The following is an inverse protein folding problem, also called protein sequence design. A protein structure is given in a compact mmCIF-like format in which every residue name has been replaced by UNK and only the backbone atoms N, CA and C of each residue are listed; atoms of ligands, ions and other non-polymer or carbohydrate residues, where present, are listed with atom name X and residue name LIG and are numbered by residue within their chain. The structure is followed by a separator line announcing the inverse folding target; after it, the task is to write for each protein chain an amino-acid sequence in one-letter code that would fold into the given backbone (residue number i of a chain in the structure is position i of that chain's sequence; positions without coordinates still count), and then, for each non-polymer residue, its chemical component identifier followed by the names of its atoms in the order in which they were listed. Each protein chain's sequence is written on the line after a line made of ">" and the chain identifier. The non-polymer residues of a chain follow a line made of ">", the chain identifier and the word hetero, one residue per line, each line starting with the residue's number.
data_IF_880738413223
#
_entry.id   IF_880738413223
#
_cell.length_a   1.000
_cell.length_b   1.000
_cell.length_c   1.000
_cell.angle_alpha   90.00
_cell.angle_beta   90.00
_cell.angle_gamma   90.00
#
_symmetry.space_group_name_H-M   'P 1'
#
loop_
_entity.id
_entity.type
_entity.pdbx_description
1 polymer ?
#
# COMPACT_ATOMS: atom_id res chain seq x y z
N UNK A 1 -10.00 29.60 14.44
CA UNK A 1 -9.96 29.47 12.50
C UNK A 1 -9.46 27.63 12.77
N UNK A 2 -9.85 26.91 13.00
CA UNK A 2 -9.63 25.18 12.75
C UNK A 2 -9.48 25.23 11.55
N UNK A 3 -8.59 25.22 10.36
CA UNK A 3 -8.11 24.55 8.81
C UNK A 3 -8.64 23.30 9.15
N UNK A 4 -9.67 22.06 8.91
CA UNK A 4 -9.98 21.22 8.53
C UNK A 4 -9.41 20.79 7.56
N UNK A 5 -8.10 20.35 7.39
CA UNK A 5 -7.23 20.15 6.35
C UNK A 5 -7.57 18.17 6.43
N UNK A 6 -8.76 18.34 5.57
CA UNK A 6 -9.42 16.33 5.32
C UNK A 6 -8.23 16.68 3.91
N UNK A 7 -7.40 15.92 4.04
CA UNK A 7 -6.87 15.89 2.88
C UNK A 7 -7.16 14.51 2.36
N UNK A 8 -7.26 15.25 1.04
CA UNK A 8 -7.59 14.04 -0.71
C UNK A 8 -6.75 12.64 -0.15
N UNK A 9 -7.45 11.98 0.72
CA UNK A 9 -7.20 10.32 0.52
C UNK A 9 -6.80 9.80 -1.10
N UNK A 10 -7.23 10.65 -1.58
CA UNK A 10 -7.38 10.01 -3.86
C UNK A 10 -6.32 9.79 -3.84
N UNK A 11 -5.48 8.78 -4.32
CA UNK A 11 -3.78 8.89 -4.98
C UNK A 11 -4.19 9.52 -6.08
N UNK A 12 -3.30 10.04 -6.19
CA UNK A 12 -3.17 10.33 -8.10
C UNK A 12 -3.33 9.25 -8.98
N UNK A 13 -3.58 9.24 -10.45
CA UNK A 13 -4.48 10.78 -10.56
C UNK A 13 -6.01 10.91 -10.59
N UNK A 14 -6.08 10.27 -9.83
CA UNK A 14 -7.77 10.87 -9.16
C UNK A 14 -8.86 10.28 -9.93
N UNK A 15 -8.08 9.22 -10.83
CA UNK A 15 -9.37 8.29 -11.84
C UNK A 15 -10.01 7.39 -10.58
N UNK A 16 -11.10 7.39 -11.57
CA UNK A 16 -12.21 6.45 -10.85
C UNK A 16 -11.96 5.02 -10.38
N UNK A 17 -10.30 4.56 -10.80
CA UNK A 17 -10.23 3.38 -9.83
C UNK A 17 -9.35 3.40 -8.36
N UNK A 18 -8.52 4.63 -8.22
CA UNK A 18 -8.57 5.67 -7.41
C UNK A 18 -9.48 6.08 -6.68
N UNK A 19 -10.45 6.68 -7.13
CA UNK A 19 -11.51 6.65 -6.56
C UNK A 19 -12.38 5.71 -5.58
N UNK A 20 -12.40 4.77 -6.57
CA UNK A 20 -12.85 3.27 -5.65
C UNK A 20 -12.23 2.59 -4.93
N UNK A 21 -11.04 2.80 -4.99
CA UNK A 21 -9.72 2.56 -4.08
C UNK A 21 -10.29 2.77 -2.59
N UNK A 22 -10.29 4.81 -2.76
CA UNK A 22 -10.84 5.25 -1.16
C UNK A 22 -11.71 4.82 -0.99
N UNK A 23 -12.76 4.85 -1.58
CA UNK A 23 -14.00 4.49 -0.97
C UNK A 23 -14.47 3.20 -0.40
N UNK A 24 -13.48 2.04 -0.40
CA UNK A 24 -13.26 0.71 0.13
C UNK A 24 -12.62 0.84 1.80
N UNK A 25 -11.51 1.50 0.88
CA UNK A 25 -10.32 1.60 2.26
C UNK A 25 -9.98 3.01 3.17
N UNK A 26 -10.80 4.03 3.12
CA UNK A 26 -11.30 4.95 3.45
C UNK A 26 -12.44 5.54 2.96
N UNK A 27 -13.49 5.39 3.54
CA UNK A 27 -14.88 5.83 3.37
C UNK A 27 -14.96 7.35 3.58
N UNK A 28 -15.34 7.91 3.28
CA UNK A 28 -15.57 9.57 3.78
C UNK A 28 -16.53 9.36 4.50
N UNK A 29 -17.43 8.87 4.45
CA UNK A 29 -18.77 9.07 5.16
C UNK A 29 -18.76 7.45 6.34
N UNK A 30 -17.57 7.30 6.51
CA UNK A 30 -17.45 5.81 7.25
C UNK A 30 -18.39 6.42 8.82
N UNK A 31 -19.39 5.32 9.00
CA UNK A 31 -20.14 5.88 10.38
C UNK A 31 -19.07 5.66 11.78
N UNK A 32 -18.96 6.35 12.55
CA UNK A 32 -18.69 7.17 14.07
C UNK A 32 -19.08 5.56 14.94
N UNK A 33 -18.03 4.42 14.97
CA UNK A 33 -18.44 3.95 15.80
C UNK A 33 -18.66 3.89 17.12
N UNK A 34 -20.05 3.41 17.92
CA UNK A 34 -19.79 3.48 19.53
C UNK A 34 -19.04 3.17 20.07
N UNK A 35 -17.95 3.57 20.68
CA UNK A 35 -16.74 3.07 21.81
C UNK A 35 -17.07 3.14 22.59
N UNK A 36 -17.87 1.80 23.20
CA UNK A 36 -18.30 1.30 24.38
C UNK A 36 -17.39 0.04 25.25
N UNK A 37 -17.05 0.56 26.41
CA UNK A 37 -16.51 -0.48 27.30
C UNK A 37 -15.20 -0.51 27.22
N UNK A 38 -14.95 -2.26 27.39
CA UNK A 38 -13.06 -2.30 27.25
C UNK A 38 -13.27 -3.32 26.14
N UNK A 39 -11.54 -2.80 24.95
CA UNK A 39 -11.68 -4.09 24.14
C UNK A 39 -10.73 -5.00 24.66
N UNK A 40 -10.77 -6.17 24.20
CA UNK A 40 -9.78 -7.51 24.58
C UNK A 40 -8.68 -7.27 23.69
N UNK A 41 -9.23 -6.53 22.43
CA UNK A 41 -7.75 -6.62 21.58
C UNK A 41 -7.65 -5.02 20.72
N UNK A 42 -7.26 -4.24 20.90
CA UNK A 42 -6.94 -3.03 19.49
C UNK A 42 -5.69 -2.96 18.58
N UNK A 43 -6.00 -3.22 17.47
CA UNK A 43 -4.50 -2.98 16.04
C UNK A 43 -4.51 -1.99 15.81
N UNK A 44 -3.33 -1.04 15.97
CA UNK A 44 -2.80 -0.01 15.69
C UNK A 44 -2.22 -0.18 14.23
N UNK A 45 -3.11 0.64 13.53
CA UNK A 45 -2.63 0.02 11.74
C UNK A 45 -2.96 -0.99 11.05
N UNK A 46 -3.92 -0.58 9.77
CA UNK A 46 -4.55 -1.54 9.18
C UNK A 46 -4.11 -2.28 7.69
N UNK A 47 -2.83 -2.44 7.76
CA UNK A 47 -1.76 -3.30 6.70
C UNK A 47 -2.14 -4.54 7.47
N UNK A 48 -1.45 -5.15 6.44
CA UNK A 48 -1.63 -6.94 6.57
C UNK A 48 -1.89 -7.56 7.95
N UNK A 49 -0.90 -7.02 9.21
CA UNK A 49 -0.51 -7.49 10.59
C UNK A 49 -1.95 -7.47 11.31
N UNK A 50 -2.34 -5.15 11.08
CA UNK A 50 -3.35 -5.58 11.45
C UNK A 50 -4.88 -6.06 11.05
N UNK A 51 -5.08 -6.05 10.05
CA UNK A 51 -6.22 -7.12 9.26
C UNK A 51 -6.60 -8.24 9.90
N UNK A 52 -5.77 -8.99 9.47
CA UNK A 52 -5.21 -9.91 9.81
C UNK A 52 -5.62 -10.84 11.60
N UNK A 53 -4.71 -9.98 12.53
CA UNK A 53 -4.88 -10.00 14.07
C UNK A 53 -6.28 -9.40 14.37
N UNK A 54 -6.75 -8.09 13.55
CA UNK A 54 -8.04 -7.74 14.48
C UNK A 54 -9.52 -8.90 13.94
N UNK A 55 -9.26 -9.19 13.15
CA UNK A 55 -9.89 -9.69 11.88
C UNK A 55 -10.50 -11.19 12.61
N UNK A 56 -8.87 -12.18 12.98
CA UNK A 56 -8.88 -13.43 13.68
C UNK A 56 -9.45 -13.39 14.83
N UNK A 57 -8.72 -12.14 15.80
CA UNK A 57 -9.58 -11.75 17.31
C UNK A 57 -11.12 -11.69 17.56
N UNK A 58 -11.51 -11.22 16.29
CA UNK A 58 -13.04 -11.33 16.57
C UNK A 58 -13.75 -12.27 16.00
N UNK A 59 -13.04 -13.59 15.08
CA UNK A 59 -13.64 -14.71 14.80
C UNK A 59 -13.69 -15.43 16.02
N UNK A 60 -12.65 -15.75 16.91
CA UNK A 60 -12.44 -16.27 18.18
C UNK A 60 -13.53 -15.32 19.08
N UNK A 61 -14.12 -14.26 18.99
CA UNK A 61 -15.05 -14.26 20.06
C UNK A 61 -14.86 -13.02 20.58
N UNK A 62 -13.87 -12.49 20.58
CA UNK A 62 -12.53 -11.34 21.14
C UNK A 62 -13.90 -9.75 20.77
N UNK A 63 -13.94 -9.23 21.56
CA UNK A 63 -14.21 -7.13 21.23
C UNK A 63 -12.88 -6.90 20.75
N UNK A 64 -12.80 -6.31 19.56
CA UNK A 64 -11.75 -6.49 18.45
C UNK A 64 -11.85 -4.88 17.98
N UNK A 65 -10.91 -4.05 18.32
CA UNK A 65 -11.34 -3.05 17.20
C UNK A 65 -9.53 -2.92 16.57
N UNK A 66 -9.93 -2.08 15.03
CA UNK A 66 -9.00 -1.57 14.61
C UNK A 66 -8.56 0.13 14.06
N UNK A 67 -7.62 0.35 14.00
CA UNK A 67 -7.52 2.01 14.48
C UNK A 67 -6.47 2.07 13.15
N UNK A 68 -6.97 3.35 12.07
CA UNK A 68 -6.49 3.58 11.08
C UNK A 68 -6.47 4.81 10.68
N UNK A 69 -5.34 5.55 10.66
CA UNK A 69 -5.21 6.94 10.22
C UNK A 69 -5.21 7.79 8.87
N UNK A 70 -4.66 6.38 8.18
CA UNK A 70 -4.86 6.45 6.54
C UNK A 70 -5.75 5.72 5.85
N UNK A 71 -5.30 4.99 4.71
CA UNK A 71 -5.53 3.53 4.30
C UNK A 71 -5.12 2.54 4.44
N UNK A 72 -6.79 1.42 4.75
CA UNK A 72 -6.34 0.24 5.23
C UNK A 72 -6.27 -0.41 4.13
N UNK A 73 -5.39 -1.90 4.34
CA UNK A 73 -4.71 -2.52 3.12
C UNK A 73 -3.10 -2.28 3.65
N UNK A 74 -2.65 -0.75 3.40
CA UNK A 74 -1.56 -1.00 4.38
C UNK A 74 -0.87 -0.79 3.09
N UNK A 75 0.66 -0.89 3.31
CA UNK A 75 1.77 -1.50 1.90
C UNK A 75 1.69 -2.70 0.93
N UNK A 76 0.95 -3.53 1.60
CA UNK A 76 0.04 -4.47 0.20
C UNK A 76 -0.61 -3.90 -0.69
N UNK A 77 -1.66 -3.26 -0.53
CA UNK A 77 -3.09 -3.08 -1.10
C UNK A 77 -2.36 -2.08 -1.79
N UNK A 78 -1.71 -0.64 -1.38
CA UNK A 78 -1.69 0.22 -1.79
C UNK A 78 -0.11 0.32 -2.60
N UNK A 79 0.74 -0.01 -2.02
CA UNK A 79 2.25 0.39 -2.44
C UNK A 79 2.73 -0.31 -2.29
N UNK A 80 2.61 -2.09 -2.18
CA UNK A 80 3.67 -3.12 -2.63
C UNK A 80 2.77 -4.03 -3.41
N UNK A 81 2.71 -5.13 -2.49
CA UNK A 81 2.23 -6.44 -3.08
C UNK A 81 1.35 -6.95 -4.36
N UNK A 82 -0.04 -6.13 -4.11
CA UNK A 82 -0.59 -6.09 -5.47
C UNK A 82 -0.35 -4.89 -6.48
N UNK A 83 0.45 -3.60 -6.24
CA UNK A 83 0.94 -2.94 -7.71
C UNK A 83 1.38 -3.76 -7.75
N UNK A 84 3.22 -4.30 -7.33
CA UNK A 84 4.21 -4.43 -8.00
C UNK A 84 3.88 -6.09 -9.27
N UNK A 85 3.10 -6.39 -7.98
CA UNK A 85 2.85 -8.02 -8.84
C UNK A 85 1.86 -7.74 -10.18
N UNK A 86 0.86 -6.55 -10.21
CA UNK A 86 0.54 -6.27 -11.34
C UNK A 86 1.57 -5.48 -12.59
N UNK A 87 2.47 -4.26 -12.30
CA UNK A 87 3.40 -4.57 -12.93
C UNK A 87 4.15 -5.56 -13.58
N UNK A 88 4.67 -6.32 -12.74
CA UNK A 88 5.45 -7.31 -12.98
C UNK A 88 4.67 -8.36 -14.19
N UNK A 89 3.42 -8.38 -13.65
CA UNK A 89 2.79 -9.82 -14.46
C UNK A 89 2.93 -8.87 -16.17
N UNK A 90 2.19 -7.11 -16.24
CA UNK A 90 2.66 -6.82 -17.32
C UNK A 90 3.67 -6.97 -18.48
N UNK A 91 5.04 -6.88 -17.46
CA UNK A 91 6.40 -6.56 -17.76
C UNK A 91 6.55 -8.10 -18.86
N UNK A 92 6.28 -8.87 -17.85
CA UNK A 92 6.12 -10.37 -18.43
C UNK A 92 5.78 -10.93 -19.36
N UNK A 93 4.27 -10.42 -19.83
CA UNK A 93 3.62 -10.80 -21.04
C UNK A 93 4.08 -9.91 -22.02
N UNK A 94 4.44 -8.84 -21.63
CA UNK A 94 5.23 -8.02 -22.94
C UNK A 94 6.73 -8.82 -23.74
N UNK A 95 7.20 -9.11 -22.54
CA UNK A 95 9.00 -9.63 -22.57
C UNK A 95 8.51 -11.29 -23.19
N UNK A 96 7.47 -12.05 -22.88
CA UNK A 96 7.06 -13.02 -23.57
C UNK A 96 7.06 -12.89 -25.04
N UNK A 97 5.92 -11.90 -25.08
CA UNK A 97 5.95 -11.79 -26.68
C UNK A 97 6.92 -11.27 -27.51
N UNK A 98 7.75 -10.36 -26.68
CA UNK A 98 9.27 -10.40 -28.41
C UNK A 98 10.01 -11.91 -28.16
N UNK A 99 9.69 -12.90 -27.08
CA UNK A 99 10.23 -14.21 -27.38
C UNK A 99 9.34 -15.28 -27.79
N UNK A 100 8.16 -14.95 -28.28
CA UNK A 100 6.94 -15.64 -28.79
C UNK A 100 7.59 -16.67 -30.42
N UNK A 101 8.51 -15.93 -30.75
CA UNK A 101 9.22 -16.81 -32.13
C UNK A 101 10.01 -17.63 -31.79
N UNK A 102 10.37 -17.70 -30.96
CA UNK A 102 11.60 -18.86 -30.44
C UNK A 102 10.42 -20.04 -30.34
N UNK A 103 9.15 -19.91 -29.80
CA UNK A 103 7.95 -21.04 -29.60
C UNK A 103 7.51 -21.27 -31.00
N UNK A 104 7.92 -20.67 -31.96
CA UNK A 104 6.82 -20.57 -33.77
C UNK A 104 5.82 -19.55 -33.47
N UNK A 105 5.72 -18.56 -32.62
CA UNK A 105 4.62 -17.46 -32.73
C UNK A 105 5.11 -16.48 -33.14
N UNK A 106 4.49 -15.76 -34.31
CA UNK A 106 4.42 -14.35 -34.42
C UNK A 106 3.59 -14.10 -33.97
N UNK A 107 3.79 -12.46 -33.37
CA UNK A 107 3.11 -11.73 -33.13
C UNK A 107 3.54 -10.46 -33.05
N UNK A 108 4.29 -10.17 -34.19
CA UNK A 108 4.56 -8.97 -35.15
C UNK A 108 5.09 -7.87 -34.27
N UNK A 109 5.20 -6.83 -34.55
CA UNK A 109 5.61 -5.75 -33.07
C UNK A 109 5.52 -5.49 -32.01
N UNK A 110 6.38 -6.23 -31.12
CA UNK A 110 5.22 -5.17 -29.51
C UNK A 110 5.92 -4.32 -29.27
N UNK A 111 4.63 -3.56 -28.60
CA UNK A 111 4.53 -2.57 -28.32
C UNK A 111 3.75 -2.34 -26.63
N UNK A 112 4.58 -1.55 -26.05
CA UNK A 112 4.10 -1.33 -24.35
C UNK A 112 3.46 -0.10 -24.75
N UNK A 113 2.16 -0.15 -24.25
CA UNK A 113 1.33 1.40 -23.57
C UNK A 113 1.56 1.50 -21.97
N UNK A 114 2.27 1.86 -21.75
CA UNK A 114 2.60 2.38 -20.54
C UNK A 114 1.60 2.73 -19.24
N UNK A 115 0.62 3.88 -20.03
CA UNK A 115 -0.41 4.36 -19.69
C UNK A 115 -1.39 3.27 -18.86
N UNK A 116 -1.49 2.76 -19.95
CA UNK A 116 -2.55 1.17 -19.88
C UNK A 116 -2.00 0.41 -19.09
N UNK A 117 -0.86 -0.23 -18.69
CA UNK A 117 -0.20 -1.10 -17.50
C UNK A 117 -0.64 -0.30 -16.38
N UNK A 118 -0.20 1.07 -16.19
CA UNK A 118 -0.99 1.79 -15.16
C UNK A 118 -2.35 2.15 -14.64
N UNK A 119 -2.80 2.44 -15.91
CA UNK A 119 -4.48 2.06 -15.75
C UNK A 119 -4.97 0.86 -15.23
N UNK A 120 -4.54 -0.34 -15.70
CA UNK A 120 -4.41 -1.33 -15.29
C UNK A 120 -3.81 -1.86 -13.99
N UNK A 121 -3.08 -1.10 -13.57
CA UNK A 121 -2.59 -1.39 -12.09
C UNK A 121 -3.21 -0.87 -10.96
N UNK A 122 -3.71 0.31 -11.22
CA UNK A 122 -4.76 0.91 -10.46
C UNK A 122 -5.98 0.48 -10.30
N UNK A 123 -7.25 -0.17 -11.40
CA UNK A 123 -8.03 -1.36 -11.58
C UNK A 123 -7.80 -2.21 -10.82
N UNK A 124 -6.33 -3.34 -10.74
CA UNK A 124 -6.61 -4.45 -10.14
C UNK A 124 -6.58 -3.78 -8.72
N UNK A 125 -5.63 -2.76 -8.20
CA UNK A 125 -5.30 -2.59 -6.55
C UNK A 125 -7.44 -2.11 -5.82
N UNK A 126 -7.84 -1.24 -6.78
CA UNK A 126 -9.15 -0.94 -6.69
C UNK A 126 -10.32 -1.69 -6.59
N UNK A 127 -9.79 -3.55 -7.60
CA UNK A 127 -10.67 -4.59 -7.89
C UNK A 127 -10.71 -5.42 -6.37
N UNK A 128 -9.16 -5.10 -5.62
CA UNK A 128 -8.76 -6.33 -4.89
C UNK A 128 -9.07 -5.49 -3.11
N UNK A 129 -9.72 -3.82 -3.54
CA UNK A 129 -9.46 -3.21 -2.05
C UNK A 129 -10.56 -3.67 -1.16
N UNK A 130 -11.89 -4.00 -1.67
CA UNK A 130 -12.89 -4.46 -1.11
C UNK A 130 -12.41 -6.09 0.14
N UNK A 131 -11.42 -6.62 -0.56
CA UNK A 131 -11.12 -7.35 0.41
C UNK A 131 -10.45 -7.18 1.86
N UNK A 132 -9.62 -5.80 1.66
CA UNK A 132 -8.69 -4.91 3.30
C UNK A 132 -10.01 -3.88 3.69
N UNK A 133 -10.78 -4.03 3.13
CA UNK A 133 -11.73 -2.41 2.98
C UNK A 133 -12.55 -2.25 4.25
N UNK A 134 -12.79 -1.46 4.97
CA UNK A 134 -13.50 -1.29 6.16
C UNK A 134 -15.06 -1.99 6.22
N UNK A 135 -15.77 -2.00 5.36
CA UNK A 135 -17.03 -3.08 5.33
C UNK A 135 -16.69 -4.37 5.89
N UNK A 136 -15.81 -5.11 5.16
CA UNK A 136 -15.28 -6.46 4.96
C UNK A 136 -15.11 -6.23 6.68
N UNK A 137 -13.90 -5.90 7.41
CA UNK A 137 -13.46 -6.31 8.95
C UNK A 137 -14.88 -5.57 9.74
N UNK A 138 -15.39 -4.62 9.15
CA UNK A 138 -16.90 -4.48 10.27
C UNK A 138 -17.55 -5.63 9.77
N UNK A 139 -18.32 -6.25 8.94
CA UNK A 139 -18.97 -7.65 9.05
C UNK A 139 -18.47 -8.58 9.33
N UNK A 140 -16.85 -8.73 9.87
CA UNK A 140 -16.51 -9.48 10.69
C UNK A 140 -16.43 -9.62 11.87
N UNK A 141 -17.44 -8.53 12.46
CA UNK A 141 -17.27 -7.35 13.75
C UNK A 141 -16.05 -7.42 15.00
N UNK A 142 -15.61 -6.59 13.86
CA UNK A 142 -14.46 -5.35 14.23
C UNK A 142 -14.75 -4.09 13.87
N UNK A 143 -14.46 -3.24 14.96
CA UNK A 143 -14.84 -2.01 15.04
C UNK A 143 -13.83 -1.01 14.41
N UNK A 144 -14.14 -0.90 13.41
CA UNK A 144 -13.14 0.19 12.10
C UNK A 144 -13.06 1.31 12.54
N UNK A 145 -11.74 2.25 12.89
CA UNK A 145 -12.21 3.49 13.86
C UNK A 145 -10.87 4.14 12.71
N UNK A 146 -11.29 5.19 12.20
CA UNK A 146 -10.29 5.65 11.66
C UNK A 146 -10.03 7.11 12.40
N UNK A 147 -8.77 7.24 12.64
CA UNK A 147 -7.80 8.82 13.49
C UNK A 147 -6.51 8.13 13.96
N UNK A 148 -6.20 9.33 14.42
CA UNK A 148 -4.56 8.82 14.56
C UNK A 148 -4.73 8.65 16.69
N UNK A 149 -4.21 7.40 16.64
CA UNK A 149 -4.24 6.88 18.00
C UNK A 149 -2.72 7.40 18.71
N UNK A 150 -2.89 7.66 19.99
CA UNK A 150 -2.03 7.66 21.08
C UNK A 150 -2.27 7.10 22.05
N UNK A 151 -1.04 6.65 22.97
CA UNK A 151 -1.32 5.95 24.05
C UNK A 151 -1.39 7.22 25.07
N UNK A 152 -2.16 6.96 26.27
CA UNK A 152 -2.44 7.82 27.26
C UNK A 152 -2.08 6.86 28.62
N UNK A 153 -2.19 5.90 27.97
CA UNK A 153 -1.56 4.96 29.83
C UNK A 153 -1.59 3.50 28.55
N UNK A 154 -1.25 2.16 30.37
CA UNK A 154 -0.64 0.84 29.97
C UNK A 154 -2.03 0.50 29.23
N UNK A 155 -2.67 0.75 29.22
CA UNK A 155 -4.67 0.05 29.01
C UNK A 155 -5.55 1.14 28.20
N UNK A 156 -4.94 2.20 27.96
CA UNK A 156 -5.64 3.44 27.56
C UNK A 156 -5.13 3.72 26.06
N UNK A 157 -5.75 4.57 25.04
CA UNK A 157 -5.15 5.07 24.34
C UNK A 157 -6.15 6.79 23.95
N UNK A 158 -5.71 7.69 23.59
CA UNK A 158 -6.72 8.51 22.93
C UNK A 158 -6.83 8.58 21.74
N UNK A 159 -7.83 8.73 20.75
CA UNK A 159 -8.34 8.73 19.40
C UNK A 159 -8.98 9.68 19.00
N UNK A 160 -7.85 10.77 18.84
CA UNK A 160 -8.77 12.18 17.76
C UNK A 160 -9.40 12.88 19.27
N UNK A 161 -9.12 13.05 20.59
CA UNK A 161 -9.65 13.19 21.88
C UNK A 161 -10.77 12.18 22.26
N UNK A 162 -11.06 11.47 21.77
CA UNK A 162 -12.02 9.98 22.83
C UNK A 162 -10.82 8.66 23.40
N UNK A 163 -11.13 8.75 24.40
CA UNK A 163 -10.37 8.07 25.05
C UNK A 163 -11.11 6.29 25.24
N UNK A 164 -10.07 5.44 24.55
CA UNK A 164 -10.05 4.11 24.43
C UNK A 164 -9.67 2.82 25.54
N UNK A 165 -10.21 2.65 26.14
CA UNK A 165 -9.54 1.22 26.91
C UNK A 165 -9.21 -0.50 26.28
N UNK A 166 -8.56 -0.88 26.54
CA UNK A 166 -8.16 -2.33 26.19
C UNK A 166 -7.53 -2.93 27.27
N UNK A 167 -7.19 -4.34 26.67
CA UNK A 167 -6.52 -5.56 27.50
C UNK A 167 -5.71 -5.64 26.82
N UNK A 168 -5.17 -5.98 25.60
CA UNK A 168 -4.44 -5.99 24.76
C UNK A 168 -3.64 -5.03 23.23
N UNK A 169 -2.66 -4.67 23.36
CA UNK A 169 -2.85 -3.89 21.82
C UNK A 169 -1.65 -4.71 20.93
N UNK A 170 -1.97 -4.97 19.88
CA UNK A 170 -1.04 -5.07 18.35
C UNK A 170 -0.45 -3.89 17.70
N UNK A 171 0.59 -3.70 17.90
CA UNK A 171 1.32 -2.21 17.03
C UNK A 171 1.86 -2.82 15.51
N UNK A 172 0.44 -1.99 14.71
CA UNK A 172 0.83 -2.56 13.85
C UNK A 172 1.15 -1.61 12.32
N UNK A 173 1.81 -0.23 12.83
CA UNK A 173 1.91 0.79 12.84
C UNK A 173 2.89 0.69 11.07
N UNK A 174 3.58 -0.26 10.47
CA UNK A 174 4.58 -0.41 9.45
C UNK A 174 5.50 0.14 9.67
N UNK A 175 6.03 0.65 7.95
CA UNK A 175 7.04 1.42 8.14
C UNK A 175 7.16 2.46 7.43
N UNK A 176 8.45 3.34 7.24
CA UNK A 176 8.33 4.07 5.97
C UNK A 176 10.07 3.83 4.92
N UNK A 177 9.72 3.96 4.22
CA UNK A 177 11.27 3.93 2.83
C UNK A 177 12.14 4.54 3.43
N UNK A 178 13.15 4.41 3.49
CA UNK A 178 14.64 4.81 3.46
C UNK A 178 15.29 5.46 2.66
N UNK A 179 15.20 6.72 2.50
CA UNK A 179 15.92 7.64 1.44
C UNK A 179 17.19 8.08 2.22
N UNK A 180 18.49 7.47 1.83
CA UNK A 180 19.58 7.33 2.05
C UNK A 180 19.77 9.49 2.08
N UNK A 181 20.89 10.17 2.84
CA UNK A 181 21.31 11.60 2.58
C UNK A 181 22.31 11.74 1.88
N UNK A 182 21.72 11.68 0.59
CA UNK A 182 22.52 11.91 -0.74
C UNK A 182 21.89 13.34 -1.24
N UNK A 183 22.63 14.49 -1.19
CA UNK A 183 23.00 15.66 -2.15
C UNK A 183 21.39 15.49 -2.98
N UNK A 184 20.78 16.39 -2.98
CA UNK A 184 19.69 15.90 -3.92
C UNK A 184 18.88 15.31 -4.20
N UNK A 185 18.66 13.88 -3.81
CA UNK A 185 18.25 12.73 -3.76
C UNK A 185 17.04 12.91 -3.51
N UNK A 186 16.77 13.51 -2.31
CA UNK A 186 14.98 13.46 -1.39
C UNK A 186 14.42 13.99 -2.24
N UNK A 187 14.63 15.37 -3.10
CA UNK A 187 13.67 15.83 -3.64
C UNK A 187 13.73 15.31 -5.58
N UNK A 188 14.15 14.25 -5.69
CA UNK A 188 14.47 13.90 -7.01
C UNK A 188 14.46 12.26 -6.97
N UNK A 189 13.74 11.71 -6.08
CA UNK A 189 13.80 10.46 -5.85
C UNK A 189 12.32 9.74 -6.12
N UNK A 190 11.48 8.73 -6.82
CA UNK A 190 10.71 7.89 -6.30
C UNK A 190 10.91 6.67 -5.04
N UNK A 191 10.06 6.39 -4.38
CA UNK A 191 10.39 5.66 -3.31
C UNK A 191 8.88 4.90 -3.18
N UNK A 192 8.75 3.73 -2.57
CA UNK A 192 7.54 2.81 -2.94
C UNK A 192 5.69 3.31 -2.60
N UNK A 193 6.13 4.21 -2.06
CA UNK A 193 4.74 5.39 -1.47
C UNK A 193 4.91 5.98 -3.04
N UNK A 194 5.58 6.34 -4.05
CA UNK A 194 5.16 7.41 -5.35
C UNK A 194 5.39 6.52 -6.35
N UNK A 195 5.82 5.44 -6.00
CA UNK A 195 6.23 4.70 -7.69
C UNK A 195 4.88 4.46 -8.37
N UNK A 196 3.99 3.76 -8.27
CA UNK A 196 2.36 3.22 -8.43
C UNK A 196 1.94 4.45 -8.64
N UNK A 197 2.16 5.44 -8.91
CA UNK A 197 1.49 6.40 -9.10
C UNK A 197 1.91 7.48 -10.83
N UNK A 198 2.85 7.03 -10.85
CA UNK A 198 3.45 6.68 -12.49
C UNK A 198 2.47 6.78 -13.62
N UNK A 199 2.58 7.71 -14.08
CA UNK A 199 1.55 7.94 -15.56
C UNK A 199 2.30 7.72 -16.83
N UNK A 200 3.31 7.94 -16.74
CA UNK A 200 4.17 8.04 -17.99
C UNK A 200 5.85 7.19 -18.04
N UNK A 201 5.88 6.50 -18.66
CA UNK A 201 7.34 5.59 -18.43
C UNK A 201 8.67 6.20 -18.83
N UNK A 202 8.84 6.61 -17.63
CA UNK A 202 10.73 7.42 -17.93
C UNK A 202 11.47 6.74 -18.58
N UNK A 203 12.29 7.22 -19.84
CA UNK A 203 13.18 7.12 -20.36
C UNK A 203 14.36 6.46 -19.85
N UNK A 204 14.79 7.02 -18.60
CA UNK A 204 15.88 6.47 -17.80
C UNK A 204 15.19 6.46 -16.74
N UNK A 205 15.76 5.08 -16.17
CA UNK A 205 15.21 4.61 -14.49
C UNK A 205 16.57 4.19 -13.77
N UNK A 206 16.88 4.80 -12.81
CA UNK A 206 17.92 4.44 -11.91
C UNK A 206 17.42 3.77 -10.52
N UNK A 207 17.70 3.26 -10.41
CA UNK A 207 17.36 2.40 -8.77
C UNK A 207 18.19 2.18 -8.18
N UNK A 208 18.20 2.98 -7.00
CA UNK A 208 19.46 2.24 -5.86
C UNK A 208 19.09 1.55 -4.44
N UNK A 209 19.99 1.20 -4.30
CA UNK A 209 19.22 -0.59 -3.90
C UNK A 209 19.39 -1.42 -4.82
N UNK A 210 19.84 -2.86 -4.02
CA UNK A 210 19.59 -3.96 -4.81
C UNK A 210 18.80 -5.38 -3.59
N UNK A 211 17.34 -4.59 -2.65
CA UNK A 211 16.47 -4.85 -2.32
C UNK A 211 15.81 -5.73 -3.08
N UNK A 212 14.51 -6.84 -2.40
CA UNK A 212 14.08 -7.51 -3.64
C UNK A 212 12.82 -6.49 -4.15
N UNK A 213 12.70 -5.15 -3.69
CA UNK A 213 11.91 -4.50 -4.17
C UNK A 213 12.41 -3.55 -5.46
N UNK A 214 13.99 -2.96 -5.34
CA UNK A 214 14.34 -2.39 -5.65
C UNK A 214 14.81 -3.44 -7.48
N UNK A 215 15.43 -4.56 -6.97
CA UNK A 215 15.43 -5.58 -8.25
C UNK A 215 14.05 -5.82 -9.02
N UNK A 216 13.22 -6.04 -8.44
CA UNK A 216 11.92 -6.41 -8.97
C UNK A 216 11.44 -5.25 -9.82
N UNK A 217 11.34 -4.10 -9.21
CA UNK A 217 10.90 -2.81 -10.14
C UNK A 217 11.85 -2.89 -11.00
N UNK A 218 13.05 -2.75 -10.93
CA UNK A 218 14.10 -2.69 -11.96
C UNK A 218 13.95 -3.79 -13.68
N UNK A 219 13.49 -4.81 -12.97
CA UNK A 219 13.59 -5.69 -13.89
C UNK A 219 12.36 -5.17 -14.63
N UNK A 220 10.92 -5.00 -14.30
CA UNK A 220 9.51 -4.93 -14.63
C UNK A 220 9.67 -3.38 -15.57
N UNK A 221 10.42 -2.47 -15.40
CA UNK A 221 10.72 -0.89 -15.78
C UNK A 221 11.35 -1.38 -16.97
N UNK A 222 12.52 -2.47 -16.93
CA UNK A 222 13.23 -2.38 -18.43
C UNK A 222 12.69 -3.43 -19.55
N UNK A 223 11.96 -4.77 -19.04
CA UNK A 223 10.78 -4.95 -20.05
C UNK A 223 9.33 -4.58 -20.74
N UNK A 224 9.36 -3.02 -19.83
CA UNK A 224 8.70 -1.89 -20.37
C UNK A 224 8.86 -1.00 -21.13
N UNK A 225 10.10 -1.21 -21.33
CA UNK A 225 10.77 -0.29 -22.41
C UNK A 225 11.94 0.70 -21.65
N UNK A 226 12.25 0.90 -20.55
CA UNK A 226 12.93 1.78 -19.61
C UNK A 226 14.07 1.62 -19.73
N UNK A 227 14.89 2.62 -19.77
CA UNK A 227 16.43 2.32 -19.96
C UNK A 227 16.85 2.25 -18.57
N UNK A 228 17.48 0.82 -17.46
CA UNK A 228 17.36 0.87 -16.51
C UNK A 228 18.95 0.68 -16.16
N UNK A 229 18.92 2.00 -15.32
CA UNK A 229 20.69 1.53 -14.61
C UNK A 229 20.61 1.47 -13.01
N UNK A 230 21.07 0.00 -12.59
CA UNK A 230 20.71 -0.65 -11.51
C UNK A 230 22.21 -0.18 -10.48
N UNK A 231 22.33 0.91 -9.85
CA UNK A 231 23.24 0.94 -8.90
C UNK A 231 23.33 0.07 -7.44
N UNK A 232 24.18 -1.47 -7.52
CA UNK A 232 24.26 -2.13 -6.02
C UNK A 232 24.72 -0.84 -5.48
N UNK A 233 24.73 -0.35 -4.43
CA UNK A 233 25.22 -0.59 -2.90
C UNK A 233 24.23 -1.19 -2.07
N UNK A 234 25.82 -2.72 -2.15
CA UNK A 234 25.39 -3.83 -0.81
C UNK A 234 25.67 -3.28 0.30
N UNK A 235 24.47 -2.97 1.03
CA UNK A 235 25.06 -2.69 2.41
C UNK A 235 25.51 -3.75 2.75
N UNK A 236 27.19 -3.63 3.31
CA UNK A 236 27.97 -4.02 4.13
C UNK A 236 27.73 -4.07 5.57
N UNK A 237 26.08 -4.80 6.04
CA UNK A 237 25.86 -5.06 7.48
C UNK A 237 26.17 -6.46 7.20
N UNK A 238 27.24 -6.49 7.46
CA UNK A 238 27.96 -7.65 8.83
C UNK A 238 28.11 -6.75 9.86
N UNK A 239 26.66 -6.81 10.69
CA UNK A 239 26.33 -7.33 11.77
C UNK A 239 26.24 -8.01 12.72
N UNK A 240 27.39 -8.80 13.36
CA UNK A 240 27.08 -10.53 14.06
C UNK A 240 26.26 -9.81 15.37
#
# INVERSE_FOLDING_TARGET
>A
MTTNNQESHVLPPGDEHNQKLRDNVHPENWPTQPIDGVYDMISIGAGTAGLVSSGGAAMLGAKSALIERHMMGGDCLVTGCVPSKTIIKSAHVAHQATKAHEFGVDVGDVKVDFTKVMERLRRVRADMAHHDGAKKLDDMGVDVLFGNAKFTGPNTLDLDGKEIKFRRAMICAGGRPFVPDIPGLRDNCLTSESFFELTELPKNFMVIGGGPIGCELAHAMRRLGSVSYTHLTLPTILLV
#
